data_IF_929843411085
#
_entry.id   IF_929843411085
#
_cell.length_a   1.000
_cell.length_b   1.000
_cell.length_c   1.000
_cell.angle_alpha   90.00
_cell.angle_beta   90.00
_cell.angle_gamma   90.00
#
_symmetry.space_group_name_H-M   'P 1'
#
loop_
_entity.id
_entity.type
_entity.pdbx_description
1 polymer ?
#
# COMPACT_ATOMS: atom_id res chain seq x y z
N UNK A 1 24.96 1.48 4.01
CA UNK A 1 24.53 0.55 4.23
C UNK A 1 24.13 0.21 2.67
N UNK A 2 24.09 -0.82 2.37
CA UNK A 2 23.49 -1.31 1.14
C UNK A 2 22.10 -1.19 1.32
N UNK A 3 21.11 -1.36 0.14
CA UNK A 3 20.08 -1.11 -0.02
C UNK A 3 19.14 -2.50 0.94
N UNK A 4 18.30 -2.30 1.64
CA UNK A 4 17.51 -3.47 2.45
C UNK A 4 16.04 -3.21 1.51
N UNK A 5 15.55 -4.42 0.71
CA UNK A 5 13.92 -4.16 0.45
C UNK A 5 13.25 -5.61 0.80
N UNK A 6 11.97 -5.38 1.49
CA UNK A 6 11.50 -6.46 1.68
C UNK A 6 9.92 -6.85 0.52
N UNK A 7 10.28 -7.70 -0.02
CA UNK A 7 8.30 -7.64 -0.85
C UNK A 7 7.33 -8.30 -0.13
N UNK A 8 6.34 -7.23 0.25
CA UNK A 8 5.64 -6.92 1.00
C UNK A 8 4.45 -8.57 0.80
N UNK A 9 4.69 -8.64 -0.63
CA UNK A 9 3.88 -9.94 -1.06
C UNK A 9 3.74 -11.40 -0.15
N UNK A 10 5.74 -11.25 0.58
CA UNK A 10 5.83 -12.96 0.82
C UNK A 10 5.71 -12.65 1.62
N UNK A 11 4.95 -13.26 2.71
CA UNK A 11 4.54 -13.83 4.32
C UNK A 11 6.00 -13.98 5.34
N UNK A 12 7.41 -14.55 4.56
CA UNK A 12 8.47 -14.16 5.52
C UNK A 12 9.28 -12.72 5.18
N UNK A 13 8.52 -12.13 4.20
CA UNK A 13 9.54 -10.56 4.61
C UNK A 13 8.34 -9.94 4.97
N UNK A 14 7.18 -10.26 5.19
CA UNK A 14 6.04 -9.67 6.17
C UNK A 14 5.82 -9.72 7.24
N UNK A 15 6.58 -11.02 7.81
CA UNK A 15 6.51 -11.22 9.78
C UNK A 15 7.95 -10.52 9.98
N UNK A 16 8.78 -10.15 9.22
CA UNK A 16 10.09 -9.37 9.64
C UNK A 16 9.39 -8.14 10.48
N UNK A 17 8.55 -7.15 9.82
CA UNK A 17 7.73 -6.04 10.16
C UNK A 17 6.40 -6.32 10.54
N UNK A 18 5.72 -7.24 11.34
CA UNK A 18 4.89 -7.69 11.37
C UNK A 18 3.25 -7.19 10.89
N UNK A 19 3.09 -7.40 9.51
CA UNK A 19 2.52 -6.76 8.51
C UNK A 19 1.90 -7.55 8.21
N UNK A 20 0.64 -7.78 7.95
CA UNK A 20 -0.50 -8.46 7.44
C UNK A 20 -1.51 -7.01 6.44
N UNK A 21 -1.55 -7.68 4.77
CA UNK A 21 -2.47 -6.82 4.23
C UNK A 21 -3.82 -6.59 4.21
N UNK A 22 -4.60 -6.14 4.32
CA UNK A 22 -6.02 -6.38 4.37
C UNK A 22 -6.78 -5.25 3.22
N UNK A 23 -7.65 -5.90 2.65
CA UNK A 23 -8.06 -5.38 1.59
C UNK A 23 -9.65 -5.06 1.66
N UNK A 24 -10.23 -3.89 1.91
CA UNK A 24 -11.26 -3.24 1.86
C UNK A 24 -11.96 -3.02 0.49
N UNK A 25 -13.63 -3.75 1.19
CA UNK A 25 -14.06 -3.39 0.04
C UNK A 25 -14.32 -2.29 -1.65
N UNK A 26 -13.89 -2.56 -2.31
CA UNK A 26 -14.11 -1.93 -3.56
C UNK A 26 -15.41 -1.25 -3.71
N UNK A 27 -15.71 -0.64 -5.14
CA UNK A 27 -17.01 -0.38 -5.88
C UNK A 27 -17.14 -1.55 -6.54
N UNK A 28 -18.43 -2.14 -6.43
CA UNK A 28 -18.31 -3.52 -7.75
C UNK A 28 -19.59 -3.42 -8.65
N UNK A 29 -18.83 -3.29 -9.82
CA UNK A 29 -20.16 -2.55 -11.23
C UNK A 29 -21.28 -3.42 -10.91
N UNK A 30 -22.23 -2.99 -11.20
CA UNK A 30 -23.65 -3.23 -11.38
C UNK A 30 -24.41 -3.79 -10.12
N UNK A 31 -23.59 -3.33 -9.04
CA UNK A 31 -24.02 -4.32 -7.29
C UNK A 31 -25.06 -2.82 -6.49
N UNK A 32 -25.90 -2.69 -5.89
CA UNK A 32 -25.54 -1.51 -4.37
C UNK A 32 -24.31 -1.36 -3.84
N UNK A 33 -23.70 -0.24 -4.14
CA UNK A 33 -22.84 0.08 -3.21
C UNK A 33 -23.18 0.73 -2.16
N UNK A 34 -23.00 0.25 -1.26
CA UNK A 34 -22.68 1.38 0.10
C UNK A 34 -21.76 1.70 1.40
N UNK A 35 -22.08 2.13 2.21
CA UNK A 35 -20.96 2.92 3.25
C UNK A 35 -19.33 3.44 2.80
N UNK A 36 -18.44 2.56 2.93
CA UNK A 36 -17.40 3.24 1.84
C UNK A 36 -16.98 3.14 1.45
N UNK A 37 -17.71 2.26 0.03
CA UNK A 37 -17.68 2.25 -1.35
C UNK A 37 -18.09 3.36 -1.90
N UNK A 38 -19.51 4.03 -1.11
CA UNK A 38 -20.00 5.52 -1.91
C UNK A 38 -19.54 6.49 -1.15
N UNK A 39 -17.77 6.70 -0.35
CA UNK A 39 -17.46 7.66 0.10
C UNK A 39 -15.79 7.62 -0.83
N UNK A 40 -16.33 8.41 -2.13
CA UNK A 40 -15.24 8.35 -3.26
C UNK A 40 -14.20 9.43 -2.54
N UNK A 41 -14.91 10.82 -1.81
CA UNK A 41 -13.97 11.99 -1.75
C UNK A 41 -13.95 11.83 0.03
N UNK A 42 -12.71 12.45 0.39
CA UNK A 42 -12.50 12.05 2.50
C UNK A 42 -12.51 10.48 2.92
N UNK A 43 -13.12 9.26 1.76
CA UNK A 43 -13.09 7.82 2.40
C UNK A 43 -12.32 7.61 4.38
N UNK A 44 -12.59 7.30 4.95
CA UNK A 44 -11.71 6.98 6.72
C UNK A 44 -10.72 6.07 6.34
N UNK A 45 -11.13 5.38 5.04
CA UNK A 45 -9.58 4.30 4.91
C UNK A 45 -8.54 4.60 4.92
N UNK A 46 -8.32 6.09 4.13
CA UNK A 46 -6.90 6.42 4.60
C UNK A 46 -6.21 6.53 5.79
N UNK A 47 -6.95 7.02 6.60
CA UNK A 47 -6.44 7.68 8.02
C UNK A 47 -5.74 6.59 8.67
N UNK A 48 -4.78 7.35 9.46
CA UNK A 48 -4.40 5.80 10.61
C UNK A 48 -5.09 5.12 11.57
N UNK A 49 -6.03 5.45 11.71
CA UNK A 49 -7.02 5.47 13.20
C UNK A 49 -8.09 4.42 12.35
N UNK A 50 -8.53 4.54 11.33
CA UNK A 50 -9.27 3.47 10.75
C UNK A 50 -9.36 1.88 11.33
N UNK A 51 -10.06 1.48 11.77
CA UNK A 51 -10.66 0.02 11.99
C UNK A 51 -10.64 -0.69 10.93
N UNK A 52 -9.82 -1.16 10.29
CA UNK A 52 -9.71 -2.29 9.24
C UNK A 52 -9.82 -4.11 9.43
N UNK A 53 -10.23 -4.10 10.99
CA UNK A 53 -9.70 -5.17 11.45
C UNK A 53 -10.71 -6.03 10.78
N UNK A 54 -11.92 -5.87 10.14
CA UNK A 54 -13.14 -6.43 9.89
C UNK A 54 -13.26 -6.77 7.85
N UNK A 55 -11.75 -5.78 7.20
CA UNK A 55 -11.62 -6.70 6.09
C UNK A 55 -10.95 -7.54 6.01
N UNK A 56 -11.25 -7.95 4.89
CA UNK A 56 -10.15 -9.35 4.41
C UNK A 56 -9.06 -9.64 4.54
N UNK A 57 -8.31 -10.42 4.88
CA UNK A 57 -7.03 -10.42 4.86
C UNK A 57 -6.58 -10.71 3.47
N UNK A 58 -5.71 -10.12 2.83
CA UNK A 58 -5.13 -9.98 1.36
C UNK A 58 -3.42 -10.79 1.36
N UNK A 59 -3.71 -12.44 1.40
CA UNK A 59 -2.22 -13.15 1.25
C UNK A 59 -1.67 -12.91 0.17
N UNK A 60 -1.99 -12.25 -1.16
CA UNK A 60 -1.91 -12.02 -2.30
C UNK A 60 -2.32 -10.78 -3.10
N UNK A 61 -1.14 -9.86 -2.85
CA UNK A 61 -2.08 -8.30 -3.43
C UNK A 61 -2.21 -8.28 -5.23
N UNK A 62 -0.66 -9.37 -6.07
CA UNK A 62 -1.35 -9.46 -7.12
C UNK A 62 -2.36 -10.02 -7.95
N UNK A 63 -3.07 -10.96 -6.89
CA UNK A 63 -4.56 -11.34 -7.48
C UNK A 63 -5.17 -10.16 -8.08
N UNK A 64 -5.89 -10.29 -9.24
CA UNK A 64 -6.84 -9.97 -9.81
C UNK A 64 -8.27 -10.15 -8.67
N UNK A 65 -9.03 -8.90 -8.09
CA UNK A 65 -9.94 -9.06 -7.39
C UNK A 65 -11.61 -8.52 -8.13
N UNK A 66 -11.12 -7.22 -8.86
CA UNK A 66 -12.18 -7.00 -9.66
C UNK A 66 -12.25 -6.73 -10.98
N UNK A 67 -13.03 -6.72 -11.77
CA UNK A 67 -13.19 -6.29 -13.23
C UNK A 67 -14.16 -4.72 -13.73
N UNK A 68 -13.80 -4.27 -14.44
CA UNK A 68 -14.10 -2.74 -15.07
C UNK A 68 -13.74 -2.00 -14.15
N UNK A 69 -14.49 -0.60 -14.17
CA UNK A 69 -14.13 0.49 -13.73
C UNK A 69 -14.31 0.26 -12.22
N UNK A 70 -13.28 -0.09 -11.48
CA UNK A 70 -13.82 0.24 -9.72
C UNK A 70 -12.49 0.29 -9.07
N UNK A 71 -12.55 0.18 -7.99
CA UNK A 71 -11.45 0.76 -7.27
C UNK A 71 -11.74 -0.44 -5.92
N UNK A 72 -10.09 -0.38 -5.27
CA UNK A 72 -10.50 -0.75 -4.27
C UNK A 72 -8.66 -0.40 -3.02
N UNK A 73 -8.93 -0.67 -2.06
CA UNK A 73 -8.42 -0.21 -0.76
C UNK A 73 -6.90 -1.38 -0.15
N UNK A 74 -6.02 -1.49 0.11
CA UNK A 74 -5.39 -1.90 0.27
C UNK A 74 -4.49 -1.48 1.63
N UNK A 75 -4.70 -2.15 2.62
CA UNK A 75 -3.94 -1.28 4.16
C UNK A 75 -3.08 -2.17 4.31
N UNK A 76 -1.77 -1.79 5.20
CA UNK A 76 -0.91 -2.68 6.16
C UNK A 76 -0.28 -1.83 7.36
N UNK A 77 -0.60 -2.11 8.16
CA UNK A 77 0.30 -1.92 9.49
C UNK A 77 1.92 -2.77 9.10
N UNK A 78 2.88 -1.57 9.37
CA UNK A 78 4.21 -2.18 9.81
C UNK A 78 4.74 -1.53 10.64
N UNK A 79 5.28 -2.68 11.51
CA UNK A 79 6.88 -2.11 12.74
C UNK A 79 7.66 -2.71 12.19
N UNK A 80 8.45 -1.16 12.22
CA UNK A 80 10.32 -0.99 11.84
C UNK A 80 10.75 -2.17 12.63
N UNK A 81 11.52 -3.14 12.52
CA UNK A 81 12.24 -3.90 13.10
C UNK A 81 13.93 -3.10 13.32
N UNK A 82 14.53 -3.35 14.51
CA UNK A 82 15.94 -2.57 14.53
C UNK A 82 16.87 -3.24 13.67
N UNK A 83 16.73 -4.93 12.85
CA UNK A 83 17.74 -4.68 12.02
C UNK A 83 16.79 -5.85 11.24
N UNK A 84 17.83 -6.31 10.29
CA UNK A 84 17.23 -7.39 9.26
C UNK A 84 18.35 -8.03 9.13
N UNK A 85 18.41 -9.24 9.35
CA UNK A 85 19.35 -10.37 8.62
C UNK A 85 20.38 -9.71 9.66
N UNK A 86 20.73 -9.32 10.64
CA UNK A 86 21.81 -8.82 11.05
C UNK A 86 22.79 -7.42 10.05
N UNK A 87 21.75 -6.94 9.55
CA UNK A 87 22.24 -5.36 9.61
C UNK A 87 20.99 -4.24 9.93
N UNK A 88 21.32 -3.27 10.61
CA UNK A 88 20.92 -2.78 11.55
C UNK A 88 20.52 -1.90 11.05
N UNK A 89 19.20 -1.37 11.06
CA UNK A 89 18.74 0.01 10.26
C UNK A 89 18.69 0.99 11.16
N UNK A 90 18.71 1.32 11.73
CA UNK A 90 18.87 2.98 12.38
C UNK A 90 19.81 3.77 12.05
N UNK A 91 19.05 5.15 11.68
CA UNK A 91 19.14 5.80 10.56
C UNK A 91 18.97 5.89 9.61
N UNK A 92 18.71 4.67 8.62
CA UNK A 92 17.95 4.28 7.26
C UNK A 92 16.52 5.25 7.00
N UNK A 93 16.85 5.92 6.29
CA UNK A 93 15.43 6.12 5.14
C UNK A 93 14.75 4.81 5.12
N UNK A 94 13.44 5.29 5.10
CA UNK A 94 12.41 3.83 4.76
C UNK A 94 11.57 4.16 3.42
N UNK A 95 11.22 3.66 3.22
CA UNK A 95 10.56 4.07 1.68
C UNK A 95 9.65 2.51 1.11
N UNK A 96 8.05 3.41 0.77
CA UNK A 96 7.08 2.33 -0.10
C UNK A 96 7.30 2.67 -1.27
N UNK A 97 7.33 1.70 -2.14
CA UNK A 97 7.67 1.05 -3.56
C UNK A 97 6.65 0.04 -3.85
N UNK A 98 5.41 1.00 -4.69
CA UNK A 98 4.73 0.17 -5.40
C UNK A 98 4.53 0.55 -7.04
N UNK A 99 3.94 -0.45 -7.96
CA UNK A 99 3.14 -0.02 -9.54
C UNK A 99 1.56 -0.69 -9.36
N UNK A 100 0.83 0.32 -9.78
CA UNK A 100 -0.57 -0.05 -9.63
C UNK A 100 -0.43 0.19 -11.34
N UNK A 101 -2.42 -0.14 -12.05
CA UNK A 101 -2.52 0.08 -13.02
C UNK A 101 -3.78 0.68 -12.90
N UNK A 102 -4.53 1.58 -13.56
CA UNK A 102 -4.05 2.87 -13.81
C UNK A 102 -3.65 4.04 -13.19
N UNK A 103 -4.36 4.14 -12.00
CA UNK A 103 -4.33 5.08 -10.83
C UNK A 103 -4.36 4.70 -9.89
N UNK A 104 -3.37 5.39 -9.11
CA UNK A 104 -3.63 5.19 -7.55
C UNK A 104 -3.57 5.84 -6.40
N UNK A 105 -3.23 6.01 -5.05
CA UNK A 105 -2.74 7.08 -3.80
C UNK A 105 -2.34 6.23 -2.80
N UNK A 106 -0.88 6.61 -2.42
CA UNK A 106 -0.58 6.20 -1.22
C UNK A 106 -0.25 6.97 -0.46
N UNK A 107 -0.58 6.85 1.15
CA UNK A 107 -0.78 7.60 2.06
C UNK A 107 0.08 6.77 3.02
N UNK A 108 0.29 7.88 3.55
CA UNK A 108 1.55 7.04 5.32
C UNK A 108 0.88 7.85 6.07
N UNK A 109 -0.18 7.11 7.26
CA UNK A 109 -0.20 7.38 8.47
C UNK A 109 -1.04 8.70 8.49
N UNK A 110 -2.28 8.41 7.66
CA UNK A 110 -3.24 9.25 7.14
C UNK A 110 -2.67 10.95 6.18
N UNK A 111 -1.30 10.51 5.51
CA UNK A 111 -1.21 11.60 5.16
C UNK A 111 -0.67 11.10 3.66
N UNK A 112 -0.95 11.90 2.31
CA UNK A 112 -0.31 11.92 1.05
C UNK A 112 0.66 12.71 0.70
N UNK A 113 1.71 12.76 0.30
CA UNK A 113 2.34 13.90 -1.00
C UNK A 113 1.62 13.86 -2.04
N UNK A 114 1.14 14.53 -2.23
CA UNK A 114 0.88 14.31 -4.20
C UNK A 114 1.69 14.78 -5.07
N UNK A 115 2.78 14.93 -4.62
CA UNK A 115 3.75 15.16 -5.74
C UNK A 115 4.31 13.47 -5.85
N UNK A 116 4.45 12.56 -4.41
CA UNK A 116 5.25 11.12 -4.73
C UNK A 116 3.94 9.97 -4.48
N UNK A 117 3.06 10.70 -4.03
CA UNK A 117 2.24 9.38 -3.29
C UNK A 117 0.79 9.34 -4.64
N UNK A 118 0.47 10.29 -5.54
CA UNK A 118 -0.37 9.94 -6.38
C UNK A 118 0.43 9.05 -7.91
N UNK A 119 0.08 7.75 -8.40
CA UNK A 119 -0.04 7.55 -9.31
C UNK A 119 -0.79 7.54 -10.35
N UNK A 120 -0.10 7.50 -11.66
CA UNK A 120 -0.86 7.43 -12.93
C UNK A 120 -0.17 7.11 -13.64
N UNK A 121 -1.18 5.91 -15.29
CA UNK A 121 -0.38 5.41 -15.63
C UNK A 121 -0.05 3.76 -15.68
N UNK A 122 0.40 3.53 -17.10
CA UNK A 122 0.35 1.67 -17.19
C UNK A 122 2.18 1.99 -16.51
N UNK A 123 2.49 0.83 -15.76
CA UNK A 123 3.34 0.19 -15.14
C UNK A 123 4.30 1.20 -14.93
N UNK A 124 4.06 2.94 -14.16
CA UNK A 124 4.82 3.46 -13.50
C UNK A 124 5.28 2.92 -11.88
N UNK A 125 5.93 3.18 -11.80
CA UNK A 125 6.97 2.78 -10.20
C UNK A 125 6.70 4.03 -9.76
N UNK A 126 6.51 3.79 -8.31
CA UNK A 126 6.17 5.12 -7.52
C UNK A 126 6.85 4.76 -6.30
N UNK A 127 7.43 5.56 -5.61
CA UNK A 127 8.13 5.49 -4.48
C UNK A 127 7.57 6.86 -3.61
N UNK A 128 6.92 6.32 -2.11
CA UNK A 128 6.99 7.22 -0.89
C UNK A 128 7.96 7.39 -0.24
N UNK A 129 8.13 8.50 0.83
CA UNK A 129 8.86 8.17 2.30
C UNK A 129 7.98 8.03 3.39
N UNK A 130 8.41 6.91 3.62
CA UNK A 130 7.15 6.51 4.83
C UNK A 130 8.08 7.15 6.44
N UNK A 131 9.34 7.34 6.15
CA UNK A 131 10.32 7.78 7.66
C UNK A 131 11.44 8.26 7.34
N UNK A 132 11.96 9.15 7.57
CA UNK A 132 13.09 9.98 7.12
C UNK A 132 14.22 8.84 7.89
N UNK A 133 14.05 8.61 8.89
CA UNK A 133 14.90 8.09 10.40
C UNK A 133 14.58 6.58 10.70
N UNK A 134 14.70 5.68 10.37
CA UNK A 134 13.97 4.80 10.90
C UNK A 134 14.40 4.51 12.57
N UNK A 135 13.22 4.77 13.17
CA UNK A 135 12.97 4.56 14.71
C UNK A 135 12.56 2.74 14.64
N UNK A 136 13.40 1.97 15.58
CA UNK A 136 12.97 0.72 15.86
C UNK A 136 11.50 0.95 16.72
N UNK A 137 10.89 -0.16 16.55
CA UNK A 137 9.54 -0.49 17.25
C UNK A 137 8.22 0.54 17.09
N UNK A 138 8.66 1.35 16.17
CA UNK A 138 7.75 2.79 15.43
C UNK A 138 6.70 1.93 14.57
N UNK A 139 5.55 2.28 14.69
CA UNK A 139 4.14 1.72 13.60
C UNK A 139 3.69 2.47 12.33
N UNK A 140 3.56 1.95 11.00
CA UNK A 140 3.45 3.31 10.60
C UNK A 140 2.05 2.30 9.58
N UNK A 141 1.24 2.74 9.09
CA UNK A 141 0.25 2.65 8.52
C UNK A 141 0.26 2.92 6.71
N UNK A 142 0.20 2.13 5.93
CA UNK A 142 0.34 2.55 4.45
C UNK A 142 -0.70 2.05 3.99
N UNK A 143 -1.98 2.66 3.55
CA UNK A 143 -3.05 2.58 2.60
C UNK A 143 -2.76 3.34 0.87
N UNK A 144 -3.55 2.06 0.53
CA UNK A 144 -3.06 2.41 -1.19
C UNK A 144 -4.57 2.23 -1.66
N UNK A 145 -4.81 3.13 -2.47
CA UNK A 145 -6.24 3.05 -2.99
C UNK A 145 -5.74 2.97 -4.53
N UNK A 146 -6.48 1.83 -4.88
CA UNK A 146 -6.03 1.19 -6.07
C UNK A 146 -7.25 1.53 -7.24
N UNK A 147 -7.36 2.45 -8.38
CA UNK A 147 -8.21 2.28 -9.31
C UNK A 147 -8.29 1.54 -10.62
N UNK A 148 -8.94 0.76 -11.21
CA UNK A 148 -8.88 0.88 -12.64
C UNK A 148 -10.12 1.65 -13.23
N UNK A 149 -9.55 2.93 -13.93
CA UNK A 149 -10.73 4.11 -14.51
C UNK A 149 -10.78 3.67 -15.80
N UNK A 150 -11.25 4.85 -16.59
CA UNK A 150 -12.00 4.76 -18.00
C UNK A 150 -11.15 4.69 -18.51
N UNK A 151 -10.01 4.97 -19.07
CA UNK A 151 -8.78 4.48 -19.43
C UNK A 151 -8.37 3.13 -20.06
N UNK A 152 -8.98 2.03 -18.90
CA UNK A 152 -8.47 0.86 -18.73
C UNK A 152 -8.98 0.13 -19.58
N UNK A 153 -8.75 -0.94 -19.99
CA UNK A 153 -9.59 -2.18 -20.51
C UNK A 153 -10.81 -2.32 -19.88
N UNK A 154 -11.81 -2.80 -20.68
CA UNK A 154 -12.91 -3.21 -19.63
C UNK A 154 -12.77 -4.75 -18.63
N UNK A 155 -12.02 -4.94 -19.41
CA UNK A 155 -11.48 -6.49 -18.35
C UNK A 155 -10.79 -6.32 -17.35
N UNK A 156 -9.46 -5.22 -17.42
CA UNK A 156 -8.96 -4.88 -16.62
C UNK A 156 -9.57 -4.70 -15.12
N UNK A 157 -8.22 -5.24 -14.03
CA UNK A 157 -8.78 -5.69 -12.42
C UNK A 157 -8.11 -4.65 -12.01
N UNK A 158 -8.41 -4.87 -10.37
CA UNK A 158 -7.50 -4.30 -9.33
C UNK A 158 -6.27 -4.94 -8.62
N UNK A 159 -5.35 -4.70 -8.74
CA UNK A 159 -4.37 -5.24 -8.41
C UNK A 159 -2.99 -4.78 -7.84
N UNK A 160 -1.70 -4.74 -7.10
CA UNK A 160 -0.89 -4.10 -7.15
C UNK A 160 0.43 -5.17 -7.67
N UNK A 161 1.17 -4.61 -8.20
CA UNK A 161 1.86 -5.47 -9.43
C UNK A 161 3.09 -5.84 -8.21
N UNK A 162 3.33 -4.93 -7.12
CA UNK A 162 4.65 -5.09 -6.20
C UNK A 162 4.09 -4.15 -5.21
N UNK A 163 4.71 -4.52 -3.73
CA UNK A 163 4.83 -3.66 -2.42
C UNK A 163 6.28 -3.99 -1.94
N UNK A 164 7.15 -3.11 -1.80
CA UNK A 164 8.30 -3.38 -1.40
C UNK A 164 8.30 -2.06 0.08
N UNK A 165 9.18 -2.65 1.01
CA UNK A 165 9.24 -1.95 1.79
C UNK A 165 11.05 -2.05 2.01
N UNK A 166 11.67 -0.47 1.76
CA UNK A 166 13.03 -0.16 1.38
C UNK A 166 13.59 0.93 2.62
N UNK A 167 14.71 -0.28 2.85
CA UNK A 167 15.85 0.52 3.97
C UNK A 167 17.17 1.10 3.12
N UNK A 168 16.95 2.29 2.97
CA UNK A 168 18.34 2.80 2.51
C UNK A 168 18.86 3.56 3.35
N UNK A 169 20.51 3.62 3.37
CA UNK A 169 21.41 4.45 4.02
C UNK A 169 21.43 6.41 3.96
N UNK A 170 21.24 7.02 4.21
CA UNK A 170 21.23 8.32 4.68
C UNK A 170 22.10 9.24 4.11
N UNK A 171 23.39 8.83 3.15
CA UNK A 171 24.46 9.05 2.53
C UNK A 171 24.31 10.41 1.91
#
# INVERSE_FOLDING_TARGET
MPRIALDLNREADRQKVKGQWRLGPGLVPGEPNEGLVAQILNTPARLAEYDDSKWEICNNIRQSISKGFTFAWYRIAVTLPAEIDGVALTDSRVYFETNVDNYGEIWVNGKIDRATGVIIGINTQYRVEVMNKAVPGSKHIIACLVVNGPLAEPVGGIFMRYATLAFESRN
#
